data_IF_232288735617
#
_entry.id   IF_232288735617
#
_cell.length_a   1.000
_cell.length_b   1.000
_cell.length_c   1.000
_cell.angle_alpha   90.00
_cell.angle_beta   90.00
_cell.angle_gamma   90.00
#
_symmetry.space_group_name_H-M   'P 1'
#
loop_
_entity.id
_entity.type
_entity.pdbx_description
1 polymer ?
#
# COMPACT_ATOMS: atom_id res chain seq x y z
N UNK A 1 -10.91 -22.42 -24.30
CA UNK A 1 -9.66 -21.32 -23.90
C UNK A 1 -10.63 -20.69 -22.67
N UNK A 2 -9.54 -20.54 -21.42
CA UNK A 2 -10.09 -20.11 -20.18
C UNK A 2 -9.40 -19.28 -19.58
N UNK A 3 -10.87 -17.76 -19.30
CA UNK A 3 -9.87 -16.31 -18.89
C UNK A 3 -8.94 -16.71 -17.59
N UNK A 4 -7.87 -16.10 -17.76
CA UNK A 4 -6.96 -15.95 -16.16
C UNK A 4 -6.30 -14.87 -16.08
N UNK A 5 -5.87 -14.53 -14.82
CA UNK A 5 -4.50 -13.43 -14.90
C UNK A 5 -3.66 -13.69 -14.31
N UNK A 6 -2.32 -13.61 -15.19
CA UNK A 6 -1.11 -13.74 -15.14
C UNK A 6 -0.33 -12.75 -14.26
N UNK A 7 0.14 -13.74 -12.70
CA UNK A 7 0.18 -12.34 -11.92
C UNK A 7 1.81 -12.80 -12.02
N UNK A 8 2.53 -11.33 -11.81
CA UNK A 8 4.21 -11.39 -11.82
C UNK A 8 4.44 -10.60 -10.77
N UNK A 9 5.33 -11.08 -9.50
CA UNK A 9 5.62 -10.29 -8.21
C UNK A 9 6.67 -9.77 -8.37
N UNK A 10 6.72 -8.99 -7.60
CA UNK A 10 8.09 -7.67 -7.46
C UNK A 10 9.09 -8.51 -7.09
N UNK A 11 10.17 -7.95 -5.70
CA UNK A 11 10.97 -8.22 -4.86
C UNK A 11 11.69 -9.44 -4.41
N UNK A 12 10.28 -10.31 -4.70
CA UNK A 12 10.38 -11.42 -4.00
C UNK A 12 11.41 -12.39 -4.31
N UNK A 13 11.36 -12.42 -6.01
CA UNK A 13 12.99 -13.10 -6.62
C UNK A 13 13.91 -12.49 -5.86
N UNK A 14 14.24 -11.76 -5.03
CA UNK A 14 15.35 -11.29 -4.33
C UNK A 14 15.68 -12.15 -2.50
N UNK A 15 14.96 -13.01 -2.17
CA UNK A 15 14.46 -13.29 -0.87
C UNK A 15 15.11 -14.91 -1.13
N UNK A 16 15.98 -15.30 -2.32
CA UNK A 16 16.58 -16.62 -2.20
C UNK A 16 15.57 -18.06 -1.39
N UNK A 17 16.53 -18.57 -0.42
CA UNK A 17 15.72 -19.80 0.44
C UNK A 17 14.61 -19.27 0.81
N UNK A 18 14.00 -18.34 1.28
CA UNK A 18 12.76 -17.58 1.72
C UNK A 18 11.58 -17.54 1.09
N UNK A 19 12.30 -17.22 -0.43
CA UNK A 19 10.94 -17.20 -1.46
C UNK A 19 9.83 -18.02 -1.63
N UNK A 20 9.57 -19.19 -0.75
CA UNK A 20 8.56 -19.87 -0.91
C UNK A 20 7.45 -19.37 0.00
N UNK A 21 8.52 -18.67 1.39
CA UNK A 21 7.46 -18.19 2.02
C UNK A 21 6.32 -16.81 1.66
N UNK A 22 7.33 -15.62 0.96
CA UNK A 22 6.76 -14.91 0.40
C UNK A 22 5.49 -14.94 -0.80
N UNK A 23 5.71 -15.97 -1.40
CA UNK A 23 5.31 -16.49 -2.56
C UNK A 23 3.75 -16.29 -2.02
N UNK A 24 3.88 -17.55 -0.97
CA UNK A 24 2.69 -18.30 -0.14
C UNK A 24 1.82 -16.72 0.65
N UNK A 25 2.25 -15.87 0.84
CA UNK A 25 1.97 -14.72 1.32
C UNK A 25 1.03 -14.12 0.62
N UNK A 26 2.21 -13.57 -0.64
CA UNK A 26 1.44 -13.34 -1.52
C UNK A 26 0.03 -13.58 -2.34
N UNK A 27 -0.29 -15.14 -2.55
CA UNK A 27 -1.25 -16.05 -2.99
C UNK A 27 -2.39 -15.36 -1.45
N UNK A 28 -2.20 -15.67 -0.40
CA UNK A 28 -3.14 -15.20 0.23
C UNK A 28 -3.36 -13.76 0.17
N UNK A 29 -3.04 -12.87 0.24
CA UNK A 29 -2.93 -11.77 -0.25
C UNK A 29 -4.28 -11.52 -1.54
N UNK A 30 -3.73 -12.20 -2.44
CA UNK A 30 -4.65 -12.02 -3.56
C UNK A 30 -5.88 -12.85 -3.70
N UNK A 31 -6.04 -14.29 -2.44
CA UNK A 31 -7.46 -14.88 -2.14
C UNK A 31 -7.93 -13.69 -1.78
N UNK A 32 -7.37 -12.92 -0.39
CA UNK A 32 -8.11 -11.60 0.31
C UNK A 32 -8.55 -11.09 -0.59
N UNK A 33 -7.63 -10.00 -1.66
CA UNK A 33 -8.37 -8.96 -2.83
C UNK A 33 -9.85 -9.79 -3.54
N UNK A 34 -9.47 -11.01 -3.72
CA UNK A 34 -10.43 -11.35 -4.72
C UNK A 34 -11.89 -12.18 -4.02
N UNK A 35 -11.65 -11.87 -2.24
CA UNK A 35 -12.91 -13.34 -1.90
C UNK A 35 -14.08 -13.45 -2.25
N UNK A 36 -14.66 -11.96 -2.94
CA UNK A 36 -16.26 -12.32 -3.37
C UNK A 36 -16.22 -13.00 -4.98
N UNK A 37 -15.35 -12.96 -5.50
CA UNK A 37 -15.09 -13.87 -6.52
C UNK A 37 -14.87 -15.47 -6.51
N UNK A 38 -14.31 -16.15 -5.71
CA UNK A 38 -14.61 -17.28 -5.24
C UNK A 38 -12.95 -17.58 -6.33
N UNK A 39 -11.97 -17.11 -6.63
CA UNK A 39 -10.84 -17.21 -7.60
C UNK A 39 -9.64 -18.52 -6.99
N UNK A 40 -9.32 -18.96 -8.12
CA UNK A 40 -8.39 -20.36 -7.73
C UNK A 40 -7.12 -19.76 -8.07
N UNK A 41 -6.14 -19.63 -6.97
CA UNK A 41 -4.95 -18.77 -6.84
C UNK A 41 -4.02 -19.89 -6.91
N UNK A 42 -3.34 -20.19 -8.00
CA UNK A 42 -2.31 -21.53 -8.55
C UNK A 42 -1.11 -20.76 -8.47
N UNK A 43 0.28 -21.25 -7.39
CA UNK A 43 1.14 -21.27 -7.76
C UNK A 43 1.99 -22.03 -8.35
N UNK A 44 2.60 -21.12 -10.03
CA UNK A 44 3.38 -22.40 -10.44
C UNK A 44 5.03 -21.32 -11.19
N UNK A 45 6.09 -22.05 -10.38
CA UNK A 45 7.29 -21.72 -11.03
C UNK A 45 7.72 -20.32 -11.45
N UNK A 46 7.56 -19.42 -10.49
CA UNK A 46 7.68 -17.94 -10.76
C UNK A 46 7.44 -17.28 -10.95
N UNK A 47 5.77 -18.17 -11.54
CA UNK A 47 4.47 -16.80 -11.49
C UNK A 47 3.14 -17.37 -10.47
N UNK A 48 2.38 -16.12 -10.35
CA UNK A 48 0.84 -17.18 -9.77
C UNK A 48 -0.09 -16.40 -10.96
N UNK A 49 -0.85 -17.55 -11.15
CA UNK A 49 -2.40 -17.87 -12.07
C UNK A 49 -3.00 -17.28 -10.98
N UNK A 50 -4.08 -17.09 -11.57
CA UNK A 50 -5.80 -17.02 -10.85
C UNK A 50 -7.07 -17.32 -11.90
N UNK A 51 -7.36 -18.32 -11.52
CA UNK A 51 -8.53 -19.21 -12.65
C UNK A 51 -10.26 -18.90 -12.00
N UNK A 52 -11.08 -19.46 -12.51
CA UNK A 52 -12.39 -19.24 -11.64
C UNK A 52 -13.15 -18.02 -11.88
N UNK A 53 -12.20 -16.88 -12.40
CA UNK A 53 -12.60 -15.59 -12.41
C UNK A 53 -13.48 -15.51 -13.81
N UNK A 54 -15.07 -14.92 -13.86
CA UNK A 54 -15.86 -14.85 -15.08
C UNK A 54 -15.30 -13.87 -15.87
N UNK A 55 -15.64 -13.90 -17.20
CA UNK A 55 -14.61 -12.79 -18.23
C UNK A 55 -14.94 -11.44 -17.96
N UNK A 56 -16.24 -10.90 -17.64
CA UNK A 56 -17.03 -9.74 -17.24
C UNK A 56 -16.69 -9.73 -16.00
N UNK A 57 -15.87 -10.22 -14.96
CA UNK A 57 -15.16 -9.81 -14.05
C UNK A 57 -13.66 -9.46 -13.97
N UNK A 58 -12.79 -9.85 -15.23
CA UNK A 58 -11.67 -10.47 -14.77
C UNK A 58 -11.06 -8.88 -14.92
N UNK A 59 -11.40 -7.89 -16.23
CA UNK A 59 -10.58 -6.45 -16.11
C UNK A 59 -10.77 -5.77 -14.19
N UNK A 60 -11.88 -5.95 -13.71
CA UNK A 60 -12.15 -5.70 -12.07
C UNK A 60 -11.32 -6.24 -11.22
N UNK A 61 -11.23 -7.23 -11.74
CA UNK A 61 -10.03 -8.16 -10.92
C UNK A 61 -8.99 -7.92 -11.09
N UNK A 62 -8.64 -7.46 -11.98
CA UNK A 62 -7.52 -7.63 -12.61
C UNK A 62 -7.15 -6.14 -11.91
N UNK A 63 -7.51 -5.03 -11.99
CA UNK A 63 -7.14 -3.53 -11.34
C UNK A 63 -7.01 -3.66 -9.96
N UNK A 64 -7.70 -4.46 -8.67
CA UNK A 64 -8.18 -4.49 -7.59
C UNK A 64 -6.68 -5.42 -7.34
N UNK A 65 -6.27 -6.43 -8.15
CA UNK A 65 -4.91 -6.87 -7.74
C UNK A 65 -3.55 -5.70 -7.89
N UNK A 66 -3.96 -4.86 -8.44
CA UNK A 66 -3.32 -3.58 -8.88
C UNK A 66 -2.55 -3.00 -8.25
N UNK A 67 -3.24 -2.73 -6.89
CA UNK A 67 -3.03 -2.51 -4.92
C UNK A 67 -2.34 -3.33 -4.45
N UNK A 68 -2.28 -4.64 -4.79
CA UNK A 68 -1.60 -5.59 -3.65
C UNK A 68 -0.20 -5.24 -3.57
N UNK A 69 -0.11 -5.21 -2.78
CA UNK A 69 1.37 -5.46 -2.65
C UNK A 69 2.30 -6.01 -2.62
N UNK A 70 3.38 -6.49 -3.29
CA UNK A 70 4.42 -7.61 -3.95
C UNK A 70 3.63 -7.92 -5.16
N UNK A 71 2.82 -7.52 -6.10
CA UNK A 71 2.60 -7.47 -7.67
C UNK A 71 3.13 -6.54 -8.36
N UNK A 72 4.57 -7.00 -8.93
CA UNK A 72 5.09 -5.88 -10.32
C UNK A 72 3.88 -5.72 -11.29
N UNK A 73 3.27 -7.08 -11.69
CA UNK A 73 2.33 -6.54 -12.62
C UNK A 73 1.11 -7.95 -12.81
N UNK A 74 0.57 -7.29 -13.56
CA UNK A 74 -0.84 -8.40 -13.65
C UNK A 74 -1.11 -8.07 -15.02
N UNK A 75 -1.49 -9.11 -15.95
CA UNK A 75 -2.19 -9.49 -17.17
C UNK A 75 -2.95 -10.41 -17.87
N UNK A 76 -4.18 -9.82 -17.89
CA UNK A 76 -5.27 -10.55 -18.44
C UNK A 76 -5.10 -11.28 -19.23
N UNK A 77 -5.76 -13.08 -19.04
CA UNK A 77 -5.00 -13.67 -20.10
C UNK A 77 -5.98 -14.59 -20.41
N UNK A 78 -5.79 -15.26 -21.62
CA UNK A 78 -6.50 -16.93 -22.00
C UNK A 78 -5.38 -18.15 -21.84
N UNK A 79 -5.88 -18.87 -20.54
CA UNK A 79 -5.49 -20.11 -20.73
C UNK A 79 -5.92 -20.95 -21.64
N UNK A 80 -4.88 -21.60 -22.54
CA UNK A 80 -5.11 -22.46 -23.64
C UNK A 80 -4.57 -23.79 -23.49
N UNK A 81 -4.61 -25.10 -24.02
CA UNK A 81 -4.00 -26.26 -24.24
C UNK A 81 -2.56 -25.77 -24.82
N UNK A 82 -2.00 -26.65 -24.96
CA UNK A 82 -0.56 -25.96 -25.64
C UNK A 82 -0.65 -27.05 -26.87
N UNK A 83 -1.64 -26.55 -27.77
CA UNK A 83 -1.90 -26.95 -29.43
C UNK A 83 -1.11 -26.10 -30.06
N UNK A 84 -0.22 -25.87 -31.06
CA UNK A 84 -0.49 -24.33 -31.79
C UNK A 84 -1.53 -23.96 -32.13
N UNK A 85 -2.95 -25.09 -33.03
CA UNK A 85 -4.17 -23.97 -33.31
C UNK A 85 -4.95 -22.89 -32.37
N UNK A 86 -4.89 -24.17 -30.95
CA UNK A 86 -5.33 -23.15 -29.71
C UNK A 86 -4.69 -22.06 -29.36
N UNK A 87 -3.63 -21.58 -29.51
CA UNK A 87 -2.45 -21.13 -29.25
C UNK A 87 -2.24 -19.81 -30.28
N UNK A 88 -2.72 -20.33 -31.45
CA UNK A 88 -3.57 -18.79 -32.28
C UNK A 88 -4.24 -18.21 -32.22
N UNK A 89 -5.60 -19.35 -31.77
CA UNK A 89 -6.97 -18.56 -31.99
C UNK A 89 -7.09 -17.49 -30.44
N UNK A 90 -6.58 -18.42 -29.51
CA UNK A 90 -6.16 -16.78 -28.39
C UNK A 90 -5.62 -15.71 -28.30
N UNK A 91 -4.51 -15.88 -29.57
CA UNK A 91 -3.53 -14.18 -29.75
C UNK A 91 -4.48 -13.72 -30.89
N UNK A 92 -5.39 -14.43 -31.79
CA UNK A 92 -6.29 -13.44 -32.43
C UNK A 92 -7.34 -12.93 -31.66
N UNK A 93 -7.92 -13.68 -30.45
CA UNK A 93 -9.26 -13.26 -29.56
C UNK A 93 -8.53 -12.08 -29.05
N UNK A 94 -7.66 -11.93 -28.43
CA UNK A 94 -6.68 -10.83 -27.65
C UNK A 94 -6.66 -9.53 -28.65
N UNK A 95 -5.85 -10.36 -29.81
CA UNK A 95 -5.63 -8.99 -31.08
C UNK A 95 -6.95 -8.03 -31.51
N UNK A 96 -7.88 -8.76 -31.87
CA UNK A 96 -9.34 -8.50 -31.81
C UNK A 96 -9.73 -6.99 -30.77
N UNK A 97 -9.40 -7.97 -29.50
CA UNK A 97 -9.86 -6.32 -28.51
C UNK A 97 -9.14 -5.58 -28.40
N UNK A 98 -7.83 -5.85 -28.70
CA UNK A 98 -6.77 -4.50 -28.80
C UNK A 98 -6.44 -3.44 -29.83
N UNK A 99 -7.54 -4.34 -30.84
CA UNK A 99 -7.57 -3.33 -32.24
C UNK A 99 -8.69 -2.60 -32.37
N UNK A 100 -9.68 -2.98 -31.39
CA UNK A 100 -11.31 -2.50 -31.58
C UNK A 100 -11.20 -1.21 -31.34
N UNK A 101 -12.30 -0.49 -31.97
CA UNK A 101 -12.01 1.59 -31.99
C UNK A 101 -10.56 1.90 -32.62
N UNK A 102 -9.94 1.39 -33.10
CA UNK A 102 -8.45 1.62 -33.76
C UNK A 102 -8.59 1.38 -35.34
N UNK A 103 -7.74 2.44 -35.66
CA UNK A 103 -7.54 2.27 -37.51
C UNK A 103 -6.06 1.39 -38.17
N UNK A 104 -5.22 2.06 -37.03
CA UNK A 104 -3.64 1.28 -37.08
C UNK A 104 -3.28 0.74 -35.75
N UNK A 105 -2.24 -0.24 -35.24
CA UNK A 105 -1.86 -0.63 -34.47
C UNK A 105 -0.71 -1.98 -34.85
N UNK A 106 0.81 -0.99 -33.85
CA UNK A 106 1.94 -1.47 -33.62
C UNK A 106 1.99 -2.39 -33.14
N UNK A 107 2.33 -3.82 -32.93
CA UNK A 107 2.63 -4.98 -31.95
C UNK A 107 3.70 -5.72 -32.25
N UNK A 108 4.03 -6.23 -30.88
CA UNK A 108 5.26 -7.55 -31.38
C UNK A 108 5.00 -8.49 -30.43
N UNK A 109 5.10 -10.10 -30.94
CA UNK A 109 4.71 -10.96 -30.24
C UNK A 109 6.33 -11.64 -29.22
N UNK A 110 5.69 -11.64 -28.03
CA UNK A 110 7.08 -12.43 -27.25
C UNK A 110 6.52 -13.53 -26.61
N UNK A 111 7.52 -14.47 -27.25
CA UNK A 111 7.28 -16.10 -26.74
C UNK A 111 8.26 -16.38 -25.59
N UNK A 112 7.87 -16.65 -24.13
CA UNK A 112 8.68 -17.97 -23.23
C UNK A 112 8.41 -18.87 -23.15
N UNK A 113 9.33 -20.16 -22.70
CA UNK A 113 9.35 -21.29 -22.90
C UNK A 113 9.75 -21.99 -21.49
N UNK A 114 8.87 -22.22 -20.19
CA UNK A 114 9.38 -22.93 -19.16
C UNK A 114 9.82 -24.59 -19.60
N UNK A 115 8.56 -25.06 -20.74
CA UNK A 115 8.50 -26.32 -21.20
C UNK A 115 9.34 -26.72 -22.39
N UNK A 116 10.46 -27.08 -22.35
CA UNK A 116 11.74 -27.06 -23.19
C UNK A 116 11.08 -28.32 -24.23
N UNK A 117 9.86 -29.01 -24.55
CA UNK A 117 9.68 -30.15 -24.94
C UNK A 117 8.87 -29.81 -26.05
N UNK A 118 8.28 -28.50 -25.93
CA UNK A 118 7.31 -28.14 -26.74
C UNK A 118 7.81 -28.13 -28.25
N UNK A 119 7.10 -27.83 -29.25
CA UNK A 119 8.09 -28.20 -30.71
C UNK A 119 8.90 -27.25 -31.24
N UNK A 120 8.18 -25.82 -30.89
CA UNK A 120 8.30 -24.64 -31.00
C UNK A 120 9.76 -24.02 -30.78
N UNK A 121 10.26 -23.18 -30.89
CA UNK A 121 11.85 -22.41 -30.44
C UNK A 121 10.60 -21.12 -30.29
N UNK A 122 10.88 -20.26 -29.24
CA UNK A 122 10.55 -18.54 -28.84
C UNK A 122 10.45 -17.92 -29.73
N UNK A 123 11.48 -18.36 -30.93
CA UNK A 123 11.96 -16.98 -32.07
C UNK A 123 10.74 -17.83 -32.92
N UNK A 124 10.68 -19.03 -33.46
CA UNK A 124 10.02 -19.86 -34.07
C UNK A 124 8.68 -19.58 -34.09
N UNK A 125 7.81 -19.16 -32.70
CA UNK A 125 6.37 -18.99 -32.05
C UNK A 125 6.12 -17.85 -32.36
N UNK A 126 7.17 -16.47 -31.89
CA UNK A 126 7.29 -15.11 -32.68
C UNK A 126 7.04 -14.56 -34.15
N UNK A 127 8.12 -15.50 -35.20
CA UNK A 127 8.16 -14.85 -36.04
C UNK A 127 6.76 -15.56 -36.72
N UNK A 128 6.06 -16.79 -36.59
CA UNK A 128 5.04 -17.97 -37.28
C UNK A 128 3.62 -16.82 -36.68
N UNK A 129 3.88 -16.46 -35.46
CA UNK A 129 2.47 -16.40 -34.39
C UNK A 129 2.22 -15.01 -35.24
N UNK A 130 2.92 -13.72 -35.38
CA UNK A 130 3.59 -12.52 -36.11
C UNK A 130 2.64 -12.60 -37.38
N UNK A 131 3.15 -13.43 -37.98
CA UNK A 131 2.93 -13.47 -39.49
C UNK A 131 1.41 -13.81 -39.70
N UNK A 132 0.80 -14.87 -38.82
CA UNK A 132 -0.59 -15.13 -38.66
C UNK A 132 -1.29 -14.44 -38.05
N UNK A 133 -1.04 -13.14 -37.32
CA UNK A 133 -2.09 -12.48 -37.00
C UNK A 133 -1.78 -10.79 -38.11
N UNK A 134 -0.76 -10.85 -38.82
CA UNK A 134 -0.78 -9.72 -40.37
C UNK A 134 -1.84 -10.51 -40.96
N UNK A 135 -1.47 -11.59 -41.26
CA UNK A 135 -2.50 -11.80 -42.19
C UNK A 135 -3.77 -11.89 -41.77
N UNK A 136 -4.80 -11.88 -40.38
CA UNK A 136 -5.62 -12.09 -40.02
C UNK A 136 -6.29 -10.56 -39.79
N UNK A 137 -5.23 -9.28 -39.50
CA UNK A 137 -5.51 -8.11 -39.47
C UNK A 137 -4.64 -7.14 -40.13
N UNK A 138 -5.39 -6.44 -41.30
CA UNK A 138 -4.73 -5.99 -42.00
C UNK A 138 -4.19 -4.81 -41.31
N UNK A 139 -4.97 -4.33 -40.51
CA UNK A 139 -4.66 -2.46 -40.11
C UNK A 139 -2.90 -3.25 -38.78
N UNK A 140 -3.11 -4.21 -38.55
CA UNK A 140 -1.42 -4.54 -37.99
C UNK A 140 -0.55 -4.10 -38.89
N UNK A 141 0.58 -3.15 -37.69
CA UNK A 141 2.32 -3.64 -37.82
C UNK A 141 3.12 -3.91 -37.30
N UNK A 142 4.23 -4.27 -37.46
CA UNK A 142 5.21 -5.24 -36.53
C UNK A 142 6.27 -3.78 -36.09
N UNK A 143 6.28 -3.40 -34.81
CA UNK A 143 7.46 -2.90 -34.25
C UNK A 143 8.12 -3.67 -33.26
N UNK A 144 9.50 -4.12 -33.06
CA UNK A 144 9.64 -4.61 -32.00
C UNK A 144 10.82 -3.93 -31.36
N UNK A 145 10.73 -2.12 -31.54
CA UNK A 145 11.08 -1.53 -30.30
C UNK A 145 10.49 -0.78 -29.57
N UNK A 146 9.46 -0.04 -29.88
CA UNK A 146 8.46 0.71 -29.38
C UNK A 146 7.12 0.13 -29.91
N UNK A 147 6.34 -0.89 -29.60
CA UNK A 147 4.94 -1.42 -30.20
C UNK A 147 4.02 -1.03 -29.27
N UNK A 148 2.97 -0.49 -30.05
CA UNK A 148 1.76 0.08 -28.97
C UNK A 148 1.01 -1.44 -28.34
N UNK A 149 1.38 -2.02 -28.24
CA UNK A 149 0.85 -3.74 -27.75
C UNK A 149 2.27 -4.29 -27.95
N UNK A 150 2.09 -5.50 -26.88
CA UNK A 150 2.63 -6.99 -27.49
C UNK A 150 1.61 -8.13 -26.90
N UNK A 151 2.09 -8.91 -27.80
CA UNK A 151 0.91 -10.39 -27.48
C UNK A 151 1.97 -11.22 -26.98
N UNK A 152 2.00 -11.65 -26.02
CA UNK A 152 2.60 -12.50 -24.53
C UNK A 152 2.57 -13.71 -24.94
N UNK A 153 3.06 -14.53 -25.39
CA UNK A 153 2.83 -16.61 -25.28
C UNK A 153 4.04 -16.95 -24.12
N UNK A 154 3.18 -17.68 -23.07
CA UNK A 154 3.90 -18.31 -22.45
C UNK A 154 3.58 -19.71 -22.05
N UNK A 155 4.33 -20.26 -22.58
CA UNK A 155 4.46 -21.74 -22.65
C UNK A 155 4.76 -22.52 -21.51
N UNK A 156 4.03 -23.49 -20.42
CA UNK A 156 4.38 -24.08 -19.48
C UNK A 156 4.28 -25.44 -19.52
N UNK A 157 4.01 -26.59 -18.27
CA UNK A 157 3.96 -27.79 -17.72
C UNK A 157 2.98 -28.52 -18.93
N UNK A 158 1.45 -27.62 -18.04
CA UNK A 158 0.61 -27.92 -18.80
C UNK A 158 -0.36 -27.47 -19.83
N UNK A 159 -0.25 -26.03 -19.63
CA UNK A 159 -1.09 -25.04 -20.40
C UNK A 159 -0.36 -23.80 -21.12
N UNK A 160 -0.97 -23.24 -22.31
CA UNK A 160 -0.06 -22.23 -22.56
C UNK A 160 -1.23 -21.20 -22.14
N UNK A 161 -0.51 -19.84 -21.83
CA UNK A 161 -0.77 -18.68 -21.58
C UNK A 161 -0.74 -17.15 -21.93
N UNK A 162 -1.88 -16.57 -22.48
CA UNK A 162 -1.77 -15.76 -23.80
C UNK A 162 -2.36 -14.27 -23.22
N UNK A 163 -1.65 -13.07 -23.67
CA UNK A 163 -1.82 -12.11 -22.52
C UNK A 163 -1.62 -10.53 -23.90
N UNK A 164 -2.22 -9.91 -24.14
CA UNK A 164 -2.12 -8.76 -24.75
C UNK A 164 -1.89 -7.12 -23.98
N UNK A 165 -2.13 -7.24 -22.33
CA UNK A 165 -1.77 -6.20 -21.80
C UNK A 165 -0.85 -6.60 -20.61
N UNK A 166 -0.48 -5.60 -20.15
CA UNK A 166 0.20 -5.74 -18.91
C UNK A 166 -0.11 -4.31 -18.04
N UNK A 167 -0.61 -4.80 -16.60
CA UNK A 167 -1.51 -3.69 -15.79
C UNK A 167 -0.17 -3.88 -14.48
N UNK A 168 0.49 -2.48 -13.97
CA UNK A 168 1.46 -2.49 -13.37
C UNK A 168 0.87 -2.50 -12.15
N UNK A 169 1.50 -3.48 -11.13
CA UNK A 169 1.03 -3.14 -9.62
C UNK A 169 1.89 -2.21 -9.01
N UNK A 170 1.32 -2.37 -7.46
CA UNK A 170 1.88 -1.13 -6.47
C UNK A 170 3.48 -1.83 -6.59
N UNK A 171 3.79 -2.97 -6.38
CA UNK A 171 5.37 -3.41 -6.46
C UNK A 171 5.25 -3.77 -5.12
N UNK A 172 6.98 -3.88 -4.48
CA UNK A 172 6.95 -3.87 -2.65
C UNK A 172 6.40 -5.28 -2.53
N UNK A 173 6.68 -5.68 -1.07
CA UNK A 173 6.79 -7.34 -0.87
C UNK A 173 5.15 -7.03 -0.05
N UNK A 174 4.41 -8.28 -0.03
CA UNK A 174 3.09 -9.05 0.76
C UNK A 174 3.42 -8.61 2.18
N UNK A 175 2.10 -7.80 2.19
CA UNK A 175 1.65 -7.06 4.22
C UNK A 175 1.55 -8.20 4.54
N UNK A 176 2.18 -8.58 5.70
CA UNK A 176 2.58 -9.45 7.41
C UNK A 176 3.43 -10.11 6.50
N UNK A 177 4.38 -9.76 5.87
CA UNK A 177 6.06 -10.74 5.70
C UNK A 177 6.89 -10.08 6.57
N UNK A 178 6.54 -8.91 6.99
CA UNK A 178 7.59 -8.18 7.35
C UNK A 178 7.64 -7.57 8.91
N UNK A 179 6.89 -7.92 10.03
CA UNK A 179 6.70 -7.70 10.97
C UNK A 179 5.20 -6.73 11.57
N UNK A 180 4.88 -6.45 12.17
CA UNK A 180 4.08 -4.96 12.71
C UNK A 180 4.58 -3.85 13.22
N UNK A 181 3.34 -2.52 12.59
CA UNK A 181 3.92 -1.36 13.10
C UNK A 181 2.58 -0.81 13.52
N UNK A 182 3.07 0.17 14.26
CA UNK A 182 1.76 1.14 15.10
C UNK A 182 1.83 2.82 14.14
N UNK A 183 0.95 2.86 12.95
CA UNK A 183 0.92 4.19 12.57
C UNK A 183 -0.09 5.04 13.60
N UNK A 184 0.96 6.21 13.55
CA UNK A 184 0.23 7.59 14.24
C UNK A 184 -0.71 8.20 12.75
N UNK A 185 -1.66 7.71 13.19
CA UNK A 185 -2.71 8.42 11.75
C UNK A 185 -2.90 9.52 12.22
N UNK A 186 -3.34 10.33 11.50
CA UNK A 186 -3.55 11.95 11.78
C UNK A 186 -5.13 12.51 10.26
N UNK A 187 -5.65 13.45 10.84
CA UNK A 187 -6.05 14.06 9.58
C UNK A 187 -5.28 14.55 8.42
N UNK A 188 -4.19 14.76 8.18
CA UNK A 188 -3.03 15.80 7.37
C UNK A 188 -2.75 14.67 6.31
N UNK A 189 -2.19 15.27 5.30
CA UNK A 189 -2.04 14.86 3.89
C UNK A 189 -0.68 13.53 4.13
N UNK A 190 0.32 13.90 5.38
CA UNK A 190 1.39 12.95 5.30
C UNK A 190 1.05 11.27 6.35
N UNK A 191 1.05 11.66 6.82
CA UNK A 191 0.74 10.09 7.95
C UNK A 191 0.14 9.10 6.87
N UNK A 192 -0.95 8.94 5.75
CA UNK A 192 -1.94 7.92 5.10
C UNK A 192 -0.45 7.55 4.03
N UNK A 193 -0.13 8.37 3.70
CA UNK A 193 1.39 8.15 2.67
C UNK A 193 2.58 7.48 3.23
N UNK A 194 2.80 7.78 5.04
CA UNK A 194 3.89 7.13 5.77
C UNK A 194 3.13 5.77 5.67
N UNK A 195 1.94 5.30 5.94
CA UNK A 195 1.47 3.97 6.22
C UNK A 195 1.39 3.54 4.94
N UNK A 196 1.07 3.55 3.82
CA UNK A 196 1.48 3.10 2.56
C UNK A 196 2.71 2.67 2.42
N UNK A 197 3.73 3.59 2.53
CA UNK A 197 5.09 3.58 2.17
C UNK A 197 5.39 2.03 3.50
N UNK A 198 5.58 2.13 4.70
CA UNK A 198 5.44 1.25 4.99
C UNK A 198 4.99 -0.19 4.87
N UNK A 199 3.88 -0.33 5.08
CA UNK A 199 2.67 -1.61 3.85
C UNK A 199 3.54 -1.97 2.56
N UNK A 200 3.65 -0.85 2.24
CA UNK A 200 4.97 -1.60 0.64
C UNK A 200 5.79 -2.32 1.47
N UNK A 201 6.13 -2.00 2.28
CA UNK A 201 7.87 -3.07 2.59
C UNK A 201 7.33 -4.66 3.60
N UNK A 202 5.39 -4.69 3.37
CA UNK A 202 4.97 -5.73 3.81
C UNK A 202 5.11 -5.99 5.17
N UNK A 203 4.89 -4.84 5.42
CA UNK A 203 4.92 -4.45 7.16
C UNK A 203 3.29 -4.59 7.61
N UNK A 204 2.50 -5.15 8.20
CA UNK A 204 1.49 -5.17 8.93
C UNK A 204 1.31 -4.07 9.46
N UNK A 205 0.02 -3.27 9.25
CA UNK A 205 -0.18 -1.42 9.73
C UNK A 205 -1.25 -1.72 10.94
N UNK A 206 -1.20 -1.26 12.00
CA UNK A 206 -2.55 -0.95 12.87
C UNK A 206 -2.64 0.52 12.96
N UNK A 207 -3.57 0.82 13.50
CA UNK A 207 -3.46 2.97 13.33
C UNK A 207 -3.84 3.35 14.77
N UNK A 208 -3.50 4.45 15.19
CA UNK A 208 -3.86 5.27 16.81
C UNK A 208 -3.85 6.54 15.90
N UNK A 209 -4.94 7.01 16.63
CA UNK A 209 -5.46 8.59 16.56
C UNK A 209 -6.19 8.82 17.80
N UNK A 210 -5.82 10.48 17.75
CA UNK A 210 -6.08 11.09 19.09
C UNK A 210 -7.02 11.82 18.97
N UNK A 211 -8.35 12.02 19.30
CA UNK A 211 -9.26 13.33 19.22
C UNK A 211 -9.50 13.77 20.99
N UNK A 212 -9.67 14.93 20.97
CA UNK A 212 -10.03 15.73 21.87
C UNK A 212 -11.69 16.56 21.74
N UNK A 213 -12.63 14.98 21.88
CA UNK A 213 -13.71 15.62 22.23
C UNK A 213 -14.20 16.40 23.23
N UNK A 214 -15.11 17.59 23.76
CA UNK A 214 -15.98 18.49 22.52
C UNK A 214 -15.15 19.16 21.51
N UNK A 215 -13.49 19.87 21.56
CA UNK A 215 -13.04 20.56 21.11
C UNK A 215 -12.82 20.63 19.53
N UNK A 216 -12.61 18.93 19.37
CA UNK A 216 -12.14 18.55 17.61
C UNK A 216 -13.58 17.72 17.65
N UNK A 217 -14.33 18.06 16.49
CA UNK A 217 -15.33 18.00 15.77
C UNK A 217 -15.65 15.98 15.48
N UNK A 218 -16.72 15.46 15.13
CA UNK A 218 -17.15 14.45 14.85
C UNK A 218 -16.22 13.79 13.40
N UNK A 219 -16.78 14.94 12.69
CA UNK A 219 -16.53 14.95 11.10
C UNK A 219 -14.64 14.83 11.01
N UNK A 220 -13.82 15.32 12.19
CA UNK A 220 -12.57 15.12 12.01
C UNK A 220 -12.34 13.66 12.47
N UNK A 221 -12.82 13.04 13.47
CA UNK A 221 -12.97 12.01 13.06
C UNK A 221 -13.28 10.99 12.47
N UNK A 222 -14.01 10.94 11.08
CA UNK A 222 -14.87 10.42 10.46
C UNK A 222 -13.34 10.63 9.12
N UNK A 223 -13.40 11.46 8.92
CA UNK A 223 -12.07 11.70 8.15
C UNK A 223 -10.97 11.01 8.31
N UNK A 224 -10.39 10.88 9.02
CA UNK A 224 -9.75 10.01 9.59
C UNK A 224 -10.20 7.98 9.56
N UNK A 225 -11.19 7.79 9.91
CA UNK A 225 -11.20 6.65 9.26
C UNK A 225 -11.63 6.36 8.14
N UNK A 226 -11.97 7.52 7.26
CA UNK A 226 -12.09 7.27 5.61
C UNK A 226 -10.74 7.65 5.35
N UNK A 227 -9.42 8.24 5.74
CA UNK A 227 -8.53 8.03 5.24
C UNK A 227 -7.75 6.42 6.01
N UNK A 228 -7.83 6.21 7.06
CA UNK A 228 -7.84 4.35 7.37
C UNK A 228 -8.29 3.84 6.23
N UNK A 229 -9.52 3.58 5.68
CA UNK A 229 -10.26 2.98 4.60
C UNK A 229 -9.99 2.45 3.27
N UNK A 230 -8.99 4.28 2.89
CA UNK A 230 -7.91 4.31 1.31
C UNK A 230 -6.85 3.60 1.63
N UNK A 231 -6.42 3.78 3.03
CA UNK A 231 -5.32 3.00 3.14
C UNK A 231 -5.30 1.28 3.42
N UNK A 232 -6.17 0.74 3.92
CA UNK A 232 -6.96 -0.37 4.03
C UNK A 232 -6.96 -0.77 2.71
N UNK A 233 -7.53 -0.08 1.54
CA UNK A 233 -7.55 -0.78 0.12
C UNK A 233 -6.24 -1.32 -0.52
N UNK A 234 -4.88 -0.78 0.46
CA UNK A 234 -3.98 -1.55 -0.07
C UNK A 234 -3.19 -2.35 1.12
N UNK A 235 -3.14 -1.94 2.53
CA UNK A 235 -2.30 -2.42 3.60
C UNK A 235 -3.20 -3.78 3.55
N UNK A 236 -4.58 -4.21 3.27
CA UNK A 236 -5.28 -5.21 3.72
C UNK A 236 -6.05 -4.64 5.32
N UNK A 237 -6.91 -5.20 6.14
CA UNK A 237 -7.70 -5.37 7.14
C UNK A 237 -6.20 -4.39 8.18
N UNK A 238 -6.73 -3.04 8.71
CA UNK A 238 -6.52 -2.19 9.51
C UNK A 238 -7.45 -1.91 10.94
N UNK A 239 -6.88 -2.37 11.98
CA UNK A 239 -6.98 -1.96 13.17
C UNK A 239 -6.99 -0.10 13.39
N UNK A 240 -7.65 0.36 13.79
CA UNK A 240 -7.90 1.92 14.04
C UNK A 240 -8.43 1.87 15.66
N UNK A 241 -7.11 2.23 16.20
CA UNK A 241 -7.64 2.64 18.01
C UNK A 241 -7.79 4.20 17.88
N UNK A 242 -8.56 4.40 18.65
CA UNK A 242 -9.24 6.17 18.46
C UNK A 242 -8.65 6.43 20.49
N UNK A 243 -8.14 7.40 20.69
CA UNK A 243 -8.01 7.39 21.85
C UNK A 243 -8.10 9.20 22.27
N UNK A 244 -8.85 9.14 23.24
CA UNK A 244 -9.93 10.10 23.78
C UNK A 244 -8.06 11.02 24.69
N UNK A 245 -7.83 12.43 24.34
CA UNK A 245 -6.73 13.22 24.41
C UNK A 245 -7.02 14.36 25.41
N UNK A 246 -8.22 14.84 25.46
CA UNK A 246 -8.76 15.78 26.23
C UNK A 246 -8.07 16.34 27.49
N UNK A 247 -8.11 14.97 28.46
CA UNK A 247 -7.67 15.42 29.98
C UNK A 247 -6.06 15.09 30.21
N UNK A 248 -5.36 14.59 29.52
CA UNK A 248 -3.95 14.83 29.08
C UNK A 248 -3.82 16.50 28.47
N UNK A 249 -4.37 16.98 27.55
CA UNK A 249 -4.27 17.84 26.89
C UNK A 249 -4.38 19.22 27.53
N UNK A 250 -5.65 19.60 28.46
CA UNK A 250 -5.90 20.65 29.73
C UNK A 250 -4.93 20.12 30.31
N UNK A 251 -4.52 19.23 31.41
CA UNK A 251 -3.45 18.56 31.91
C UNK A 251 -2.26 19.55 31.49
N UNK A 252 -1.93 19.45 30.53
CA UNK A 252 -0.49 20.24 29.84
C UNK A 252 -0.44 21.43 29.52
N UNK A 253 -2.04 22.33 29.00
CA UNK A 253 -2.13 23.21 28.66
C UNK A 253 -2.10 23.99 30.21
N UNK A 254 -2.50 24.09 30.97
CA UNK A 254 -3.12 24.25 32.94
C UNK A 254 -1.43 24.15 33.34
N UNK A 255 -0.67 23.23 33.44
CA UNK A 255 0.10 23.02 34.22
C UNK A 255 1.85 22.97 33.80
N UNK A 256 1.82 23.26 32.41
CA UNK A 256 2.99 23.11 31.89
C UNK A 256 3.13 24.44 31.38
N UNK A 257 4.73 24.65 30.46
CA UNK A 257 5.01 25.98 29.76
C UNK A 257 4.28 25.93 28.77
N UNK A 258 3.56 27.08 28.31
CA UNK A 258 2.99 26.96 26.74
C UNK A 258 3.56 26.54 25.33
N UNK A 259 4.87 27.62 25.40
CA UNK A 259 5.79 27.16 24.46
C UNK A 259 5.97 25.92 24.30
N UNK A 260 5.95 24.88 25.13
CA UNK A 260 6.40 23.23 24.70
C UNK A 260 5.20 22.09 25.03
N UNK A 261 3.97 23.26 24.87
CA UNK A 261 2.42 22.26 24.89
C UNK A 261 2.52 21.18 23.82
N UNK A 262 3.12 21.50 22.41
CA UNK A 262 3.22 20.69 21.13
C UNK A 262 4.17 19.34 21.10
N UNK A 263 5.36 19.89 22.15
CA UNK A 263 6.52 19.01 22.04
C UNK A 263 5.87 17.81 23.67
N UNK A 264 5.40 18.33 24.45
CA UNK A 264 4.88 17.53 25.33
C UNK A 264 3.47 16.43 25.00
N UNK A 265 2.42 17.20 24.38
CA UNK A 265 1.64 16.62 23.24
C UNK A 265 2.21 15.39 22.64
N UNK A 266 3.39 15.48 21.98
CA UNK A 266 3.66 14.72 20.98
C UNK A 266 3.96 13.29 21.66
N UNK A 267 4.79 13.90 22.96
CA UNK A 267 5.88 12.70 24.01
C UNK A 267 4.66 11.73 24.43
N UNK A 268 3.96 12.16 24.99
CA UNK A 268 2.55 11.71 25.45
C UNK A 268 1.42 10.88 24.59
N UNK A 269 1.68 11.80 23.26
CA UNK A 269 1.42 10.52 22.35
C UNK A 269 1.78 9.40 21.58
N UNK A 270 3.12 9.44 21.09
CA UNK A 270 4.01 8.40 21.05
C UNK A 270 4.27 7.46 22.52
N UNK A 271 4.16 8.19 23.61
CA UNK A 271 3.68 6.98 24.76
C UNK A 271 2.50 6.46 25.15
N UNK A 272 1.89 6.76 24.28
CA UNK A 272 0.08 6.06 24.85
C UNK A 272 0.23 5.14 23.14
N UNK A 273 1.00 5.50 21.90
CA UNK A 273 0.75 4.52 20.92
C UNK A 273 2.03 3.72 20.85
N UNK A 274 2.61 3.80 22.02
CA UNK A 274 4.04 2.60 22.24
C UNK A 274 2.86 1.31 23.30
N UNK A 275 2.19 1.84 24.13
CA UNK A 275 1.41 0.94 25.02
C UNK A 275 0.53 0.00 23.99
N UNK A 276 -0.14 0.91 23.02
CA UNK A 276 -1.08 0.50 22.37
C UNK A 276 -0.22 -1.03 21.39
N UNK A 277 0.54 -0.39 20.71
CA UNK A 277 1.55 -1.37 19.78
C UNK A 277 2.11 -2.41 20.71
N UNK A 278 2.69 -2.70 21.54
CA UNK A 278 2.96 -3.63 22.56
C UNK A 278 1.65 -4.46 22.88
N UNK A 279 0.61 -3.49 22.74
CA UNK A 279 -0.57 -4.44 23.50
C UNK A 279 -1.18 -5.45 22.37
N UNK A 280 -1.03 -4.94 20.79
CA UNK A 280 -1.42 -5.43 19.81
C UNK A 280 -0.10 -6.39 19.18
N UNK A 281 0.71 -6.06 19.57
CA UNK A 281 2.02 -7.00 19.04
C UNK A 281 2.69 -5.90 18.17
N UNK A 282 2.52 -5.21 18.04
CA UNK A 282 3.36 -4.44 16.56
C UNK A 282 4.88 -3.67 17.46
N UNK A 283 6.00 -3.88 16.38
CA UNK A 283 7.33 -3.88 16.93
C UNK A 283 8.09 -2.11 16.98
N UNK A 284 7.11 -1.59 15.79
CA UNK A 284 7.35 -0.15 15.68
C UNK A 284 6.65 0.73 16.01
N UNK A 285 7.25 2.24 15.48
CA UNK A 285 5.84 3.67 15.68
C UNK A 285 6.15 3.79 14.05
N UNK A 286 5.30 4.33 13.56
CA UNK A 286 5.01 5.09 12.14
C UNK A 286 4.58 6.49 12.28
N UNK A 287 5.40 7.22 11.30
CA UNK A 287 4.85 8.93 11.81
C UNK A 287 4.82 9.49 10.12
N UNK A 288 4.80 10.43 9.88
CA UNK A 288 4.17 11.18 8.61
C UNK A 288 5.31 12.29 8.96
N UNK A 289 6.21 12.36 9.49
CA UNK A 289 7.49 13.75 10.09
C UNK A 289 8.18 13.86 8.74
N UNK A 290 8.12 14.80 8.20
CA UNK A 290 9.02 15.07 7.46
C UNK A 290 10.09 16.68 8.45
N UNK A 291 11.34 16.54 8.28
CA UNK A 291 12.61 17.11 8.15
C UNK A 291 12.13 19.14 8.20
N UNK A 292 12.24 19.76 9.04
CA UNK A 292 11.95 20.75 9.13
C UNK A 292 11.00 21.62 8.11
N UNK A 293 9.40 20.64 7.95
CA UNK A 293 8.22 21.11 7.53
C UNK A 293 7.38 21.66 8.29
N UNK A 294 7.53 21.51 9.60
CA UNK A 294 7.29 23.11 10.84
C UNK A 294 7.50 22.60 12.13
N UNK A 295 7.57 23.49 12.99
CA UNK A 295 8.02 24.00 14.14
C UNK A 295 8.37 22.83 14.86
N UNK A 296 7.56 21.57 15.23
CA UNK A 296 7.72 20.81 15.61
C UNK A 296 8.41 19.47 15.51
N UNK A 297 8.98 19.67 13.91
CA UNK A 297 9.63 18.66 13.12
C UNK A 297 11.40 18.96 12.44
N UNK A 298 11.50 19.62 13.69
CA UNK A 298 13.06 19.94 14.02
C UNK A 298 13.85 18.80 14.51
N UNK A 299 15.07 18.81 14.09
CA UNK A 299 15.74 17.33 14.59
C UNK A 299 15.72 17.36 16.39
N UNK A 300 15.77 18.39 16.70
CA UNK A 300 15.56 18.68 18.43
C UNK A 300 14.33 18.22 18.60
N UNK A 301 13.51 18.77 18.00
CA UNK A 301 12.02 18.14 18.63
C UNK A 301 11.77 16.95 18.28
N UNK A 302 12.10 16.08 17.13
CA UNK A 302 12.30 14.77 16.93
C UNK A 302 12.73 14.05 17.98
N UNK A 303 14.41 14.28 18.28
CA UNK A 303 15.29 13.61 19.38
C UNK A 303 14.22 13.74 20.49
N UNK A 304 13.68 14.81 20.96
CA UNK A 304 12.70 14.97 22.49
C UNK A 304 11.62 13.84 22.16
N UNK A 305 11.00 13.99 21.20
CA UNK A 305 9.90 12.88 20.82
C UNK A 305 10.19 11.46 20.77
N UNK A 306 11.44 11.35 20.23
CA UNK A 306 11.66 10.08 20.11
C UNK A 306 12.00 9.49 21.47
N UNK A 307 12.89 9.68 22.38
CA UNK A 307 13.06 9.66 23.40
C UNK A 307 12.67 9.25 24.80
N UNK A 308 10.75 9.73 23.99
CA UNK A 308 9.67 9.05 25.22
C UNK A 308 9.25 7.86 24.95
N UNK A 309 10.01 7.01 24.06
CA UNK A 309 9.84 5.55 23.48
C UNK A 309 11.03 4.85 23.39
N UNK A 310 10.59 3.15 23.71
CA UNK A 310 11.89 2.42 22.79
C UNK A 310 11.57 1.76 21.69
N UNK A 311 10.66 1.91 21.19
CA UNK A 311 10.46 1.16 19.80
C UNK A 311 11.00 1.84 18.82
N UNK A 312 11.08 1.23 18.22
CA UNK A 312 11.68 2.05 16.67
C UNK A 312 10.81 2.58 15.92
N UNK A 313 10.89 4.24 15.68
CA UNK A 313 9.93 4.98 14.81
C UNK A 313 10.55 5.41 13.69
N UNK A 314 9.79 5.05 12.99
CA UNK A 314 10.22 4.82 11.28
C UNK A 314 9.25 6.42 10.88
N UNK A 315 10.13 6.97 10.05
CA UNK A 315 10.08 8.45 9.54
C UNK A 315 10.29 8.07 8.18
N UNK A 316 9.24 7.64 6.95
CA UNK A 316 9.74 7.29 5.50
C UNK A 316 9.41 8.86 4.57
N UNK A 317 8.83 9.70 5.50
CA UNK A 317 8.58 10.87 4.74
C UNK A 317 10.16 11.72 5.11
N UNK A 318 10.83 11.43 6.11
CA UNK A 318 11.85 11.83 6.51
C UNK A 318 12.71 13.06 5.62
N UNK A 319 12.75 12.71 4.52
CA UNK A 319 13.98 13.45 3.51
C UNK A 319 13.03 14.25 2.31
N UNK A 320 11.51 13.93 2.44
CA UNK A 320 10.20 14.35 1.42
C UNK A 320 10.01 15.67 1.21
N UNK A 321 10.03 16.70 0.15
CA UNK A 321 9.86 17.51 0.18
C UNK A 321 7.96 18.12 -0.10
N UNK A 322 6.86 18.71 0.57
CA UNK A 322 5.34 18.66 0.41
C UNK A 322 5.26 18.64 -0.89
N UNK A 323 5.83 18.90 -2.00
CA UNK A 323 4.77 18.76 -3.44
C UNK A 323 5.02 16.98 -3.67
N UNK A 324 6.52 16.28 -3.42
CA UNK A 324 6.23 14.56 -3.15
C UNK A 324 5.33 13.97 -2.78
N UNK A 325 5.24 14.75 -1.48
CA UNK A 325 4.24 13.74 -0.10
C UNK A 325 2.83 13.97 -1.37
N UNK A 326 2.59 15.41 -1.45
CA UNK A 326 0.98 15.52 -2.33
C UNK A 326 0.75 14.74 -3.32
N UNK A 327 1.99 14.55 -4.03
CA UNK A 327 1.89 13.35 -5.24
C UNK A 327 1.56 12.34 -5.11
N UNK A 328 2.27 11.65 -3.73
CA UNK A 328 1.90 10.76 -3.36
C UNK A 328 0.10 10.30 -3.14
N UNK A 329 0.24 11.47 -2.55
CA UNK A 329 -1.21 11.47 -1.70
C UNK A 329 -2.34 11.17 -2.11
N UNK A 330 -1.92 11.76 -3.41
CA UNK A 330 -2.81 11.68 -5.07
C UNK A 330 -3.22 10.45 -5.32
N UNK A 331 -1.66 9.87 -5.62
CA UNK A 331 -1.30 8.83 -6.46
C UNK A 331 -2.04 7.34 -5.51
N UNK A 332 -2.07 7.65 -4.16
CA UNK A 332 -3.16 6.46 -3.14
C UNK A 332 -4.62 7.21 -3.39
N UNK A 333 -5.39 8.15 -3.77
CA UNK A 333 -6.41 8.51 -3.62
C UNK A 333 -6.61 9.24 -2.23
N UNK A 334 -5.93 9.95 -1.25
CA UNK A 334 -5.42 9.93 0.51
C UNK A 334 -5.97 11.40 0.23
N UNK A 335 -5.24 12.41 -0.79
CA UNK A 335 -5.23 14.23 -1.14
C UNK A 335 -6.69 14.58 -0.51
N UNK A 336 -7.92 14.16 -1.36
CA UNK A 336 -8.73 15.13 -1.54
C UNK A 336 -9.35 14.72 0.11
N UNK A 337 -9.37 13.60 0.72
CA UNK A 337 -10.03 13.83 1.81
C UNK A 337 -9.43 13.91 3.58
N UNK A 338 -7.99 14.67 2.86
CA UNK A 338 -7.32 14.83 3.87
C UNK A 338 -7.31 16.69 3.84
N UNK A 339 -7.62 16.93 2.70
CA UNK A 339 -7.93 18.46 2.71
C UNK A 339 -8.91 19.22 3.35
N UNK A 340 -9.89 18.38 3.87
CA UNK A 340 -11.36 19.00 4.51
C UNK A 340 -11.03 19.45 6.07
N UNK A 341 -11.92 20.28 5.73
CA UNK A 341 -11.51 21.50 6.48
C UNK A 341 -11.62 20.94 8.33
N UNK A 342 -11.22 20.49 8.68
CA UNK A 342 -11.19 19.75 10.19
C UNK A 342 -10.40 19.79 10.86
N UNK A 343 -10.62 20.11 11.75
CA UNK A 343 -9.52 20.44 12.76
C UNK A 343 -9.36 19.61 13.57
N UNK A 344 -7.62 19.37 13.58
CA UNK A 344 -7.60 17.56 14.22
C UNK A 344 -6.73 18.30 16.18
N UNK A 345 -6.46 17.40 16.56
CA UNK A 345 -6.41 17.40 18.11
C UNK A 345 -5.01 18.71 18.73
N UNK A 346 -4.06 18.20 17.56
CA UNK A 346 -2.74 18.87 17.70
C UNK A 346 -3.18 20.66 17.32
N UNK A 347 -4.34 20.92 16.21
CA UNK A 347 -4.07 22.64 16.08
C UNK A 347 -5.37 22.91 17.56
N UNK A 348 -5.92 22.73 18.20
CA UNK A 348 -6.98 23.04 19.09
C UNK A 348 -6.05 24.05 20.17
N UNK A 349 -5.46 23.74 20.29
CA UNK A 349 -4.34 24.62 21.63
C UNK A 349 -2.70 24.89 21.62
N UNK A 350 -2.44 25.05 19.84
CA UNK A 350 -1.63 25.36 19.54
C UNK A 350 -0.76 27.05 19.77
N UNK A 351 0.72 26.60 20.79
CA UNK A 351 0.98 28.36 21.16
C UNK A 351 1.54 28.92 20.05
N UNK A 352 1.28 30.47 20.07
CA UNK A 352 1.70 31.39 19.54
C UNK A 352 2.81 31.28 19.06
N UNK A 353 3.83 31.06 20.31
CA UNK A 353 5.35 30.69 19.42
C UNK A 353 5.88 29.39 20.43
N UNK A 354 5.87 28.76 19.60
CA UNK A 354 6.19 27.21 19.86
C UNK A 354 7.83 27.15 19.80
N UNK A 355 8.23 26.32 21.31
CA UNK A 355 9.17 26.02 20.57
C UNK A 355 9.74 25.23 19.58
N UNK A 356 11.37 25.61 19.16
CA UNK A 356 11.84 24.99 17.66
C UNK A 356 13.20 23.94 18.34
N UNK A 357 13.38 24.66 18.87
CA UNK A 357 14.52 24.04 19.61
C UNK A 357 14.68 23.63 20.74
N UNK A 358 13.93 22.61 21.40
CA UNK A 358 13.73 21.98 22.93
C UNK A 358 14.79 21.11 23.39
N UNK A 359 15.24 21.48 24.41
CA UNK A 359 16.46 20.78 24.91
C UNK A 359 15.44 19.83 26.00
N UNK A 360 15.91 18.13 25.80
CA UNK A 360 15.88 17.63 26.15
C UNK A 360 15.20 17.21 27.80
N UNK A 361 16.59 17.82 28.78
CA UNK A 361 16.38 18.28 30.40
C UNK A 361 15.18 18.70 30.43
N UNK A 362 14.99 19.91 29.84
CA UNK A 362 13.92 20.69 30.22
C UNK A 362 12.58 19.88 29.98
N UNK A 363 12.47 19.59 28.88
CA UNK A 363 11.19 19.00 28.49
C UNK A 363 10.55 17.73 29.79
N UNK A 364 11.97 16.91 29.44
CA UNK A 364 11.52 15.68 30.95
C UNK A 364 11.48 16.38 32.42
N UNK A 365 11.58 17.63 32.49
CA UNK A 365 11.38 18.04 33.50
C UNK A 365 9.88 19.09 33.73
N UNK A 366 9.76 20.05 32.72
CA UNK A 366 8.11 20.33 32.67
C UNK A 366 7.04 19.20 32.36
N UNK A 367 7.51 17.83 31.35
CA UNK A 367 6.49 16.62 31.91
C UNK A 367 6.48 15.94 33.18
N UNK A 368 7.41 16.37 34.31
CA UNK A 368 7.69 16.14 35.16
C UNK A 368 6.60 16.88 36.33
N UNK A 369 6.49 17.77 35.84
CA UNK A 369 5.06 18.75 36.60
C UNK A 369 3.78 18.37 36.59
N UNK A 370 3.41 17.03 36.26
CA UNK A 370 2.09 16.20 36.24
C UNK A 370 2.28 14.96 36.05
N UNK A 371 1.69 14.08 37.19
CA UNK A 371 1.87 12.49 37.28
C UNK A 371 0.32 13.03 36.49
N UNK A 372 1.26 11.94 34.95
CA UNK A 372 0.09 11.42 33.19
C UNK A 372 0.19 10.18 33.38
N UNK A 373 0.60 9.27 34.63
CA UNK A 373 -0.04 8.08 34.36
C UNK A 373 -1.42 7.26 34.41
N UNK A 374 -1.96 8.14 35.48
CA UNK A 374 -3.77 7.92 35.83
C UNK A 374 -4.00 8.29 34.63
N UNK A 375 -3.72 9.51 33.87
CA UNK A 375 -4.95 10.18 32.57
C UNK A 375 -4.48 9.39 31.38
N UNK A 376 -3.03 8.33 31.19
CA UNK A 376 -2.82 7.87 30.17
C UNK A 376 -3.23 6.00 30.52
N UNK A 377 -3.60 5.87 31.44
CA UNK A 377 -4.34 4.38 31.90
C UNK A 377 -5.64 4.98 31.46
N UNK A 378 -6.37 5.77 31.74
CA UNK A 378 -7.41 5.92 31.54
C UNK A 378 -7.98 5.98 29.86
N UNK A 379 -6.90 7.13 29.26
CA UNK A 379 -7.47 6.78 27.63
C UNK A 379 -6.73 5.44 27.12
N UNK A 380 -6.29 5.05 27.87
CA UNK A 380 -6.29 3.12 26.98
C UNK A 380 -7.23 2.57 27.33
N UNK A 381 -7.92 2.77 28.11
CA UNK A 381 -9.09 2.17 28.80
C UNK A 381 -10.14 2.52 28.30
N UNK A 382 -10.95 3.53 27.99
CA UNK A 382 -11.60 4.38 27.49
C UNK A 382 -11.06 3.91 25.57
N UNK A 383 -9.97 3.64 25.13
CA UNK A 383 -9.99 3.62 23.58
C UNK A 383 -10.87 3.04 23.05
N UNK A 384 -11.59 3.56 21.81
CA UNK A 384 -12.21 2.77 20.63
C UNK A 384 -11.83 2.46 19.93
N UNK A 385 -11.50 0.44 19.69
CA UNK A 385 -11.08 0.13 18.31
C UNK A 385 -12.25 0.22 17.03
N UNK A 386 -11.91 0.29 16.03
CA UNK A 386 -12.61 0.51 14.95
C UNK A 386 -11.64 -0.85 13.87
N UNK A 387 -12.49 -1.86 13.37
CA UNK A 387 -11.77 -2.82 12.41
C UNK A 387 -11.98 -2.21 10.59
N UNK A 388 -11.40 -1.59 10.13
CA UNK A 388 -11.32 -1.03 9.07
C UNK A 388 -11.07 -2.19 8.11
N UNK A 389 -12.23 -2.74 7.17
CA UNK A 389 -11.55 -3.50 5.94
C UNK A 389 -11.44 -3.01 4.94
N UNK A 390 -10.46 -3.77 3.70
CA UNK A 390 -10.37 -3.09 2.36
C UNK A 390 -12.07 -2.56 1.02
#
# INVERSE_FOLDING_TARGET
MEPTLVVRYAEIHLKGLNRPYFERSLVKRIELALKPLRADVVREQGRIFVFGIPAEELDSAADKLTRVFGIHSVSPALATEKEWPEIVEAAKTLMEKRLSGKEHLTFKVFARRSDKRFAMRSADINRTLGGLLLEAFPALSVDVHKPDCYVGVEIRQDQAFLFAEERLGVGGMPVGCNGHAMLLISGGIDSPVAGHMIAKRGVRISAVHFFSYPYTSERARDKVVDLTRILSAYAGAVDLYLVPFTEIQLAIYEKCPQSETTVLMRRLMMKLSERLALACGAQALVTGESIGQVASQTIESMTVTGDAVTLPVFRPLIGFDKEEIVDRAKAIGSYETSILPFEDCCTVFVPQHPVTKPKLTDIRASEALVDFEPMMQKAVAETITLHIEP
#
